data_IF_844969093452
#
_entry.id   IF_844969093452
#
_cell.length_a   1.000
_cell.length_b   1.000
_cell.length_c   1.000
_cell.angle_alpha   90.00
_cell.angle_beta   90.00
_cell.angle_gamma   90.00
#
_symmetry.space_group_name_H-M   'P 1'
#
loop_
_entity.id
_entity.type
_entity.pdbx_description
1 polymer ?
#
# COMPACT_ATOMS: atom_id res chain seq x y z
N UNK A 1 -4.84 -10.94 21.05
CA UNK A 1 -5.61 -12.08 22.03
C UNK A 1 -5.55 -13.22 21.39
N UNK A 2 -4.88 -13.62 20.37
CA UNK A 2 -4.55 -14.88 20.07
C UNK A 2 -3.54 -15.63 21.32
N UNK A 3 -3.78 -16.81 21.74
CA UNK A 3 -2.92 -17.78 22.88
C UNK A 3 -1.64 -18.18 21.60
N UNK A 4 -1.74 -18.00 20.59
CA UNK A 4 -0.46 -17.96 19.57
C UNK A 4 0.65 -16.97 19.87
N UNK A 5 1.91 -17.31 20.47
CA UNK A 5 2.98 -16.44 20.34
C UNK A 5 3.81 -16.97 19.83
N UNK A 6 4.98 -16.13 19.51
CA UNK A 6 5.93 -16.39 18.59
C UNK A 6 7.08 -15.67 18.47
N UNK A 7 7.68 -15.19 17.39
CA UNK A 7 8.51 -13.86 17.28
C UNK A 7 8.12 -12.27 17.25
N UNK A 8 6.66 -12.42 17.06
CA UNK A 8 5.93 -10.73 17.56
C UNK A 8 5.78 -10.62 18.71
N UNK A 9 6.59 -9.06 19.16
CA UNK A 9 6.73 -8.68 20.19
C UNK A 9 5.36 -8.52 20.97
N UNK A 10 4.81 -8.82 22.30
CA UNK A 10 3.45 -7.95 22.85
C UNK A 10 3.84 -7.24 24.23
N UNK A 11 3.00 -6.91 24.38
CA UNK A 11 3.06 -6.17 26.22
C UNK A 11 2.43 -6.86 26.86
N UNK A 12 3.70 -6.74 28.42
CA UNK A 12 2.66 -7.32 29.17
C UNK A 12 2.86 -5.48 30.48
N UNK A 13 1.02 -5.52 31.01
CA UNK A 13 0.72 -3.96 31.87
C UNK A 13 1.26 -5.08 33.17
N UNK A 14 2.23 -4.06 34.09
CA UNK A 14 2.15 -4.49 35.50
C UNK A 14 2.13 -3.24 36.11
N UNK A 15 0.96 -3.22 37.29
CA UNK A 15 1.24 -1.73 38.59
C UNK A 15 0.58 -2.65 39.93
N UNK A 16 0.98 -1.75 40.23
CA UNK A 16 0.92 -1.86 41.74
C UNK A 16 0.63 -0.29 42.65
N UNK A 17 -0.90 -0.30 43.41
CA UNK A 17 -1.44 0.40 43.99
C UNK A 17 -1.00 1.23 45.30
N UNK A 18 0.08 0.47 45.56
CA UNK A 18 0.82 0.53 47.11
C UNK A 18 2.38 1.06 47.12
N UNK A 19 3.23 0.53 47.47
CA UNK A 19 4.69 0.92 47.52
C UNK A 19 5.07 1.23 46.07
N UNK A 20 5.05 0.72 45.27
CA UNK A 20 5.39 0.50 43.58
C UNK A 20 6.27 -0.34 43.21
N UNK A 21 6.11 -0.76 42.13
CA UNK A 21 7.08 -2.72 41.84
C UNK A 21 8.57 -2.19 42.37
N UNK A 22 8.90 -3.32 42.84
CA UNK A 22 10.61 -3.63 42.82
C UNK A 22 11.08 -4.33 41.67
N UNK A 23 10.44 -5.16 41.71
CA UNK A 23 10.40 -6.19 40.44
C UNK A 23 9.45 -6.99 39.43
N UNK A 24 9.81 -7.38 37.82
CA UNK A 24 8.71 -7.88 37.13
C UNK A 24 10.02 -8.98 37.15
N UNK A 25 9.48 -10.18 37.24
CA UNK A 25 10.20 -11.65 36.57
C UNK A 25 8.74 -12.29 35.43
N UNK A 26 9.57 -12.43 33.95
CA UNK A 26 8.81 -13.10 32.94
C UNK A 26 9.56 -14.18 32.93
N UNK A 27 8.92 -15.21 32.80
CA UNK A 27 8.92 -16.79 32.55
C UNK A 27 8.25 -17.54 31.94
N UNK A 28 8.87 -18.21 30.53
CA UNK A 28 8.26 -19.28 29.74
C UNK A 28 8.74 -20.86 30.93
N UNK A 29 7.63 -21.18 30.62
CA UNK A 29 7.86 -22.94 31.03
C UNK A 29 6.66 -23.63 30.07
N UNK A 30 7.91 -24.27 29.65
CA UNK A 30 7.58 -25.91 28.86
C UNK A 30 7.87 -26.90 29.08
N UNK A 31 7.81 -27.70 28.22
CA UNK A 31 8.38 -29.13 28.20
C UNK A 31 9.92 -29.41 28.11
N UNK A 32 10.58 -28.77 28.05
CA UNK A 32 12.02 -27.94 28.01
C UNK A 32 12.75 -27.82 29.53
N UNK A 33 11.43 -27.02 30.33
CA UNK A 33 11.61 -26.56 31.56
C UNK A 33 11.53 -25.03 31.63
N UNK A 34 11.76 -24.16 32.92
CA UNK A 34 11.45 -22.52 33.01
C UNK A 34 12.68 -22.06 32.31
N UNK A 35 12.09 -20.87 31.28
CA UNK A 35 12.78 -20.00 30.57
C UNK A 35 12.84 -18.59 31.04
N UNK A 36 13.89 -17.65 32.15
CA UNK A 36 13.70 -16.07 32.29
C UNK A 36 13.54 -15.65 30.80
N UNK A 37 12.73 -15.06 30.67
CA UNK A 37 12.33 -14.43 29.26
C UNK A 37 13.08 -12.95 30.04
N UNK A 38 12.57 -12.17 31.10
CA UNK A 38 12.99 -10.76 31.47
C UNK A 38 12.95 -10.69 32.32
N UNK A 39 13.87 -10.33 33.37
CA UNK A 39 13.82 -9.92 34.79
C UNK A 39 14.35 -8.38 35.08
N UNK A 40 13.50 -7.61 35.41
CA UNK A 40 13.29 -5.68 35.33
C UNK A 40 13.10 -5.25 36.72
N UNK A 41 14.21 -4.89 37.35
CA UNK A 41 14.49 -4.40 38.93
C UNK A 41 13.93 -2.53 38.55
N UNK A 42 13.19 -1.98 39.41
CA UNK A 42 12.47 -0.66 40.07
C UNK A 42 13.71 0.25 40.78
N UNK A 43 14.49 0.39 41.00
CA UNK A 43 15.19 0.63 42.05
C UNK A 43 14.35 2.03 42.89
N UNK A 44 13.39 2.74 42.02
CA UNK A 44 13.14 4.21 42.61
C UNK A 44 11.21 3.82 42.87
N UNK A 45 10.77 2.32 42.28
CA UNK A 45 9.19 2.20 42.91
C UNK A 45 8.42 3.09 41.91
N UNK A 46 8.37 2.73 40.73
CA UNK A 46 7.05 2.70 40.26
C UNK A 46 5.99 2.40 40.18
N UNK A 47 5.02 2.76 39.81
CA UNK A 47 3.56 2.57 39.30
C UNK A 47 3.19 1.79 38.98
N UNK A 48 3.27 1.84 37.86
CA UNK A 48 2.82 0.70 36.47
C UNK A 48 3.68 1.18 35.03
N UNK A 49 4.20 0.05 34.70
CA UNK A 49 5.17 -0.02 33.27
C UNK A 49 4.16 -1.31 32.74
N UNK A 50 4.81 -0.59 31.40
CA UNK A 50 4.41 -1.70 29.90
C UNK A 50 5.40 -2.06 29.36
N UNK A 51 5.77 -3.05 30.19
CA UNK A 51 7.07 -4.33 29.36
C UNK A 51 6.70 -5.06 27.92
N UNK A 52 7.72 -4.41 27.04
CA UNK A 52 7.35 -4.84 25.63
C UNK A 52 8.51 -6.29 25.75
N UNK A 53 8.04 -6.96 25.55
CA UNK A 53 8.45 -9.00 25.28
C UNK A 53 8.45 -9.33 24.39
N UNK A 54 9.71 -9.72 23.87
CA UNK A 54 9.82 -10.46 22.94
C UNK A 54 10.52 -11.82 23.14
N UNK A 55 10.31 -12.90 22.56
CA UNK A 55 10.96 -14.58 22.79
C UNK A 55 11.83 -14.73 21.95
N UNK A 56 13.21 -14.53 22.17
CA UNK A 56 14.06 -15.24 21.42
C UNK A 56 14.63 -16.79 21.56
N UNK A 57 13.51 -17.66 20.48
CA UNK A 57 13.04 -18.70 21.15
C UNK A 57 14.90 -19.51 20.43
N UNK A 58 15.31 -18.77 19.82
CA UNK A 58 16.32 -19.65 19.05
C UNK A 58 17.66 -19.75 20.50
N UNK A 59 17.83 -18.09 21.04
CA UNK A 59 19.29 -17.93 21.91
C UNK A 59 18.25 -18.75 23.00
N UNK A 60 17.18 -19.04 23.65
CA UNK A 60 16.61 -20.24 24.54
C UNK A 60 16.58 -21.70 24.30
N UNK A 61 16.90 -22.22 22.88
CA UNK A 61 16.60 -23.41 22.88
C UNK A 61 15.42 -23.83 22.70
N UNK A 62 14.30 -23.28 22.49
CA UNK A 62 12.63 -23.11 22.95
C UNK A 62 12.21 -23.70 21.12
N UNK A 63 11.43 -25.02 22.35
CA UNK A 63 10.16 -25.69 20.31
C UNK A 63 9.19 -24.83 20.70
N UNK A 64 8.44 -25.46 19.42
CA UNK A 64 7.24 -25.28 19.15
C UNK A 64 6.27 -26.05 20.36
N UNK A 65 5.12 -25.71 20.94
CA UNK A 65 3.80 -26.26 20.89
C UNK A 65 3.53 -25.53 22.47
N UNK A 66 2.41 -26.15 23.92
CA UNK A 66 2.28 -25.65 24.64
C UNK A 66 3.07 -25.23 26.08
N UNK A 67 2.96 -24.15 25.91
CA UNK A 67 3.55 -23.71 26.72
C UNK A 67 2.79 -22.30 28.44
N UNK A 68 3.39 -21.92 29.45
CA UNK A 68 2.83 -21.32 30.49
C UNK A 68 3.70 -20.02 30.41
N UNK A 69 2.89 -18.97 30.23
CA UNK A 69 3.73 -17.83 30.85
C UNK A 69 3.61 -17.20 31.60
N UNK A 70 4.71 -16.86 33.03
CA UNK A 70 4.35 -16.63 34.06
C UNK A 70 4.85 -14.96 34.62
N UNK A 71 4.48 -14.53 35.01
CA UNK A 71 4.50 -13.33 35.32
C UNK A 71 4.57 -12.87 36.75
N UNK A 72 5.97 -13.02 37.38
CA UNK A 72 5.93 -12.49 39.01
C UNK A 72 6.33 -10.98 38.86
N UNK A 73 5.36 -10.01 39.89
CA UNK A 73 5.59 -8.95 39.80
C UNK A 73 5.52 -8.56 41.74
N UNK A 74 6.87 -7.82 42.27
CA UNK A 74 7.15 -7.61 43.46
C UNK A 74 6.89 -6.27 44.16
N UNK A 75 6.39 -5.86 44.96
CA UNK A 75 6.45 -4.68 45.59
C UNK A 75 7.49 -4.24 46.22
N UNK A 76 7.63 -2.71 46.83
CA UNK A 76 8.55 -2.03 47.35
C UNK A 76 7.81 -2.18 48.83
N UNK A 77 7.36 -2.96 49.41
CA UNK A 77 6.54 -3.05 50.76
C UNK A 77 7.68 -3.60 52.13
N UNK A 78 7.86 -3.03 53.35
CA UNK A 78 8.33 -3.55 54.02
C UNK A 78 7.96 -4.85 54.65
N UNK A 79 7.06 -5.70 54.36
CA UNK A 79 6.01 -6.71 54.85
C UNK A 79 7.03 -7.81 54.45
N UNK A 80 6.92 -8.88 55.29
CA UNK A 80 8.03 -10.28 54.83
C UNK A 80 9.43 -9.81 55.16
N UNK A 81 9.52 -9.38 56.25
CA UNK A 81 11.05 -8.79 56.33
C UNK A 81 11.99 -8.69 55.25
N UNK A 82 11.38 -7.28 54.41
CA UNK A 82 11.64 -6.42 53.40
C UNK A 82 11.59 -7.16 52.37
N UNK A 83 11.00 -8.46 52.13
CA UNK A 83 10.50 -9.44 50.78
C UNK A 83 9.69 -8.79 49.79
N UNK A 84 8.70 -7.98 50.67
CA UNK A 84 7.76 -7.07 49.99
C UNK A 84 6.36 -8.41 49.57
N UNK A 85 5.09 -7.61 48.86
CA UNK A 85 4.35 -8.40 48.33
C UNK A 85 4.27 -9.27 47.08
N UNK A 86 4.19 -10.57 46.77
CA UNK A 86 4.53 -10.90 45.20
C UNK A 86 3.00 -11.62 45.10
N UNK A 87 2.93 -11.02 43.54
CA UNK A 87 1.90 -11.17 42.82
C UNK A 87 2.48 -12.41 41.79
N UNK A 88 1.30 -13.29 41.48
CA UNK A 88 1.58 -14.07 40.07
C UNK A 88 0.52 -14.22 39.24
N UNK A 89 1.04 -13.95 38.29
CA UNK A 89 0.24 -14.04 37.07
C UNK A 89 0.49 -15.39 36.12
N UNK A 90 -0.77 -15.76 35.32
CA UNK A 90 0.18 -17.10 34.36
C UNK A 90 -0.76 -17.09 33.39
N UNK A 91 -0.59 -17.72 31.96
CA UNK A 91 -1.53 -17.71 30.80
C UNK A 91 -0.88 -19.31 30.34
N UNK A 92 -2.07 -19.76 29.77
CA UNK A 92 -1.49 -20.77 29.01
C UNK A 92 -1.31 -20.11 27.28
N UNK A 93 -0.03 -20.63 26.81
CA UNK A 93 0.17 -19.63 25.76
C UNK A 93 0.43 -21.04 24.41
N UNK A 94 0.01 -20.97 23.18
CA UNK A 94 0.77 -22.11 22.56
C UNK A 94 1.91 -21.18 21.76
N UNK A 95 3.63 -22.04 21.33
CA UNK A 95 4.32 -21.58 21.08
C UNK A 95 4.27 -21.56 19.62
N UNK A 96 4.04 -20.97 18.61
CA UNK A 96 4.77 -21.33 17.36
C UNK A 96 6.17 -20.49 16.48
N UNK A 97 6.77 -21.29 16.12
CA UNK A 97 8.40 -20.46 16.01
C UNK A 97 8.11 -21.47 14.43
N UNK A 98 6.97 -21.72 13.74
CA UNK A 98 7.08 -22.16 12.28
C UNK A 98 6.73 -21.59 11.24
N UNK A 99 7.69 -20.66 10.39
CA UNK A 99 7.64 -19.77 9.45
C UNK A 99 6.48 -20.60 8.30
N UNK A 100 5.13 -20.04 7.77
CA UNK A 100 4.23 -20.44 7.09
C UNK A 100 4.86 -20.24 5.96
N UNK A 101 3.85 -21.45 5.03
CA UNK A 101 4.18 -21.93 3.28
C UNK A 101 3.72 -20.54 2.55
N UNK A 102 4.51 -20.17 1.83
CA UNK A 102 4.49 -19.59 0.62
C UNK A 102 5.04 -19.57 -0.56
N UNK A 103 4.29 -20.22 -1.89
CA UNK A 103 4.61 -20.99 -2.69
C UNK A 103 4.20 -20.33 -4.25
N UNK A 104 5.14 -19.82 -5.20
CA UNK A 104 4.66 -18.93 -6.10
C UNK A 104 4.05 -19.84 -7.05
N UNK A 105 2.62 -19.71 -7.61
CA UNK A 105 2.15 -20.52 -8.35
C UNK A 105 2.97 -19.97 -10.19
N UNK A 106 2.60 -18.73 -10.60
CA UNK A 106 3.05 -18.34 -11.74
C UNK A 106 4.55 -17.75 -11.94
N UNK A 107 5.11 -18.62 -12.51
CA UNK A 107 6.80 -18.66 -12.35
C UNK A 107 7.63 -17.54 -13.51
N UNK A 108 6.58 -16.49 -14.55
CA UNK A 108 7.62 -15.72 -15.25
C UNK A 108 6.54 -14.38 -15.18
N UNK A 109 7.33 -13.42 -15.03
CA UNK A 109 6.93 -11.70 -15.11
C UNK A 109 8.20 -11.45 -16.10
N UNK A 110 7.41 -10.47 -17.29
CA UNK A 110 8.24 -9.83 -18.22
C UNK A 110 7.85 -8.40 -17.69
N UNK A 111 8.54 -7.28 -17.26
CA UNK A 111 7.56 -6.13 -16.41
C UNK A 111 8.66 -4.69 -16.94
N UNK A 112 7.92 -3.76 -17.39
CA UNK A 112 8.49 -2.71 -17.99
C UNK A 112 8.79 -1.84 -16.88
N UNK A 113 10.30 -0.91 -17.08
CA UNK A 113 10.37 -0.13 -15.58
C UNK A 113 9.20 0.70 -15.34
N UNK A 114 8.85 0.62 -14.31
CA UNK A 114 7.93 1.77 -14.29
C UNK A 114 6.46 0.86 -14.06
N UNK A 115 6.35 -0.24 -15.09
CA UNK A 115 5.14 -1.30 -15.36
C UNK A 115 4.48 -2.05 -14.33
N UNK A 116 4.13 -2.79 -14.04
CA UNK A 116 3.14 -3.60 -14.00
C UNK A 116 3.32 -5.15 -13.84
N UNK A 117 2.97 -5.89 -12.56
CA UNK A 117 2.84 -7.55 -13.24
C UNK A 117 1.80 -8.32 -12.03
N UNK A 118 1.44 -9.01 -12.72
CA UNK A 118 0.22 -10.13 -11.40
C UNK A 118 1.55 -11.04 -10.95
N UNK A 119 0.99 -11.85 -9.83
CA UNK A 119 1.53 -13.36 -9.23
C UNK A 119 0.74 -13.68 -9.13
N UNK A 120 0.14 -15.31 -9.35
CA UNK A 120 -0.45 -15.75 -8.80
C UNK A 120 0.39 -16.89 -7.44
N UNK A 121 -0.22 -16.97 -5.82
CA UNK A 121 0.75 -18.04 -4.97
C UNK A 121 -0.40 -18.14 -3.89
N UNK A 122 0.05 -19.31 -3.82
CA UNK A 122 -0.61 -19.75 -2.16
C UNK A 122 0.18 -19.94 -1.13
N UNK A 123 -0.46 -19.86 0.05
CA UNK A 123 0.25 -19.79 1.57
C UNK A 123 -0.35 -21.14 2.63
N UNK A 124 0.00 -21.45 3.53
CA UNK A 124 -0.61 -21.93 4.80
C UNK A 124 -1.88 -21.42 5.44
N UNK A 125 -2.79 -22.11 5.83
CA UNK A 125 -4.12 -21.36 6.51
C UNK A 125 -3.63 -20.47 7.34
N UNK A 126 -2.59 -20.25 8.03
CA UNK A 126 -2.46 -18.95 8.97
C UNK A 126 -1.80 -17.98 9.39
N UNK A 127 -1.87 -17.84 7.79
CA UNK A 127 -0.78 -16.53 7.31
C UNK A 127 -2.29 -15.21 7.46
N UNK A 128 -2.06 -14.20 8.19
CA UNK A 128 -2.64 -13.20 8.31
C UNK A 128 -1.81 -11.95 7.19
N UNK A 129 -0.93 -11.74 6.50
CA UNK A 129 -0.39 -10.96 5.96
C UNK A 129 0.40 -11.35 4.90
N UNK A 130 0.05 -10.85 3.33
CA UNK A 130 1.08 -12.07 2.20
C UNK A 130 0.87 -10.57 1.22
N UNK A 131 1.87 -10.76 0.05
CA UNK A 131 2.03 -9.82 -0.69
C UNK A 131 3.51 -9.49 -0.97
N UNK A 132 4.06 -9.00 -2.56
CA UNK A 132 5.27 -8.60 -2.78
C UNK A 132 5.84 -6.92 -2.44
N UNK A 133 6.89 -7.21 -2.62
CA UNK A 133 7.67 -6.09 -1.72
C UNK A 133 8.85 -5.95 -3.26
N UNK A 134 8.86 -4.35 -3.98
CA UNK A 134 9.93 -4.39 -4.80
C UNK A 134 10.26 -2.56 -4.19
N UNK A 135 11.81 -2.54 -3.94
CA UNK A 135 12.24 -1.36 -3.63
C UNK A 135 11.42 -0.72 -2.52
N UNK A 136 11.15 -1.21 -1.44
CA UNK A 136 10.10 -0.60 -0.51
C UNK A 136 9.37 -0.32 -0.30
N UNK A 137 8.46 -0.56 -1.16
CA UNK A 137 6.91 -0.50 -1.67
C UNK A 137 6.61 -1.99 -1.54
N UNK A 138 4.94 -2.27 -0.60
CA UNK A 138 4.55 -3.46 -0.48
C UNK A 138 3.32 -3.49 -1.08
N UNK A 139 2.88 -4.24 -1.97
CA UNK A 139 1.54 -4.97 -2.95
C UNK A 139 0.94 -5.64 -1.92
N UNK A 140 -0.60 -5.46 -1.11
CA UNK A 140 -1.00 -6.81 -0.54
C UNK A 140 -2.01 -7.78 -1.65
N UNK A 141 -1.57 -9.21 -1.35
CA UNK A 141 -2.65 -9.90 -1.51
C UNK A 141 -3.62 -10.08 -1.53
N UNK A 142 -4.78 -10.47 -2.59
CA UNK A 142 -5.88 -10.64 -2.47
C UNK A 142 -6.52 -11.98 -2.79
N UNK A 143 -7.23 -12.08 -1.54
CA UNK A 143 -8.47 -13.69 -1.78
C UNK A 143 -9.31 -13.25 -2.64
N UNK A 144 -10.23 -13.96 -3.02
CA UNK A 144 -11.87 -13.90 -3.21
C UNK A 144 -11.56 -14.16 -5.16
N UNK A 145 -10.48 -14.33 -6.18
CA UNK A 145 -10.69 -14.82 -7.13
C UNK A 145 -10.54 -16.06 -7.60
N UNK A 146 -10.52 -16.77 -6.36
CA UNK A 146 -10.15 -18.81 -6.31
C UNK A 146 -11.05 -19.19 -5.46
N UNK A 147 -11.53 -20.39 -5.89
CA UNK A 147 -12.50 -20.77 -4.88
C UNK A 147 -11.27 -21.70 -3.81
N UNK A 148 -10.24 -21.66 -3.55
CA UNK A 148 -9.47 -22.25 -2.91
C UNK A 148 -8.94 -20.98 -1.64
N UNK A 149 -9.44 -20.84 -0.63
CA UNK A 149 -9.31 -19.85 0.07
C UNK A 149 -7.65 -19.37 0.34
N UNK A 150 -7.15 -20.18 0.20
CA UNK A 150 -5.42 -19.93 0.67
C UNK A 150 -4.47 -19.36 -0.48
N UNK A 151 -5.29 -19.27 -1.93
CA UNK A 151 -4.92 -18.68 -3.14
C UNK A 151 -4.96 -17.35 -3.17
N UNK A 152 -3.96 -16.69 -3.65
CA UNK A 152 -3.73 -15.31 -3.81
C UNK A 152 -3.29 -15.04 -5.40
N UNK A 153 -4.22 -13.59 -5.14
CA UNK A 153 -3.45 -13.02 -6.59
C UNK A 153 -2.65 -11.95 -6.20
N UNK A 154 -1.90 -10.93 -6.68
CA UNK A 154 -1.39 -9.86 -5.84
C UNK A 154 -0.92 -8.94 -7.95
N UNK A 155 -1.40 -8.15 -7.57
CA UNK A 155 -0.71 -6.96 -8.68
C UNK A 155 0.41 -6.04 -8.11
N UNK A 156 1.00 -5.58 -9.08
CA UNK A 156 2.14 -4.99 -8.06
C UNK A 156 3.09 -4.39 -9.25
N UNK A 157 3.72 -3.04 -8.62
CA UNK A 157 4.75 -2.39 -10.07
C UNK A 157 6.17 -2.56 -9.48
N UNK A 158 6.79 -2.58 -10.57
CA UNK A 158 8.29 -2.17 -10.49
C UNK A 158 8.34 -0.60 -10.73
N UNK A 159 8.16 0.32 -9.71
CA UNK A 159 8.28 1.53 -9.54
C UNK A 159 9.17 2.42 -10.46
N UNK A 160 8.70 3.63 -11.33
CA UNK A 160 9.91 3.97 -12.02
C UNK A 160 10.88 4.86 -10.83
N UNK A 161 10.67 5.22 -9.85
CA UNK A 161 11.68 5.59 -9.16
C UNK A 161 12.93 4.37 -8.17
N UNK A 162 12.11 3.20 -8.75
CA UNK A 162 13.60 2.04 -8.00
C UNK A 162 14.20 1.44 -9.39
N UNK A 163 15.61 1.32 -8.48
CA UNK A 163 16.43 1.49 -9.64
C UNK A 163 16.17 -0.26 -10.39
N UNK A 164 16.91 -0.25 -11.05
CA UNK A 164 17.30 -1.83 -11.80
C UNK A 164 17.38 -2.87 -11.44
N UNK A 165 17.30 -3.96 -11.23
CA UNK A 165 18.00 -4.77 -10.13
C UNK A 165 17.61 -5.04 -8.88
N UNK A 166 16.60 -4.34 -8.31
CA UNK A 166 15.80 -4.79 -7.16
C UNK A 166 15.57 -5.52 -7.16
N UNK A 167 15.30 -6.59 -5.85
CA UNK A 167 14.78 -7.89 -5.76
C UNK A 167 13.26 -7.30 -5.81
N UNK A 168 12.47 -8.64 -5.82
CA UNK A 168 11.13 -8.75 -6.24
C UNK A 168 10.69 -9.96 -5.28
N UNK A 169 9.96 -9.75 -3.79
CA UNK A 169 9.98 -10.86 -2.86
C UNK A 169 8.17 -10.89 -2.08
N UNK A 170 8.09 -11.73 -3.10
CA UNK A 170 7.07 -12.50 -1.64
C UNK A 170 7.69 -12.45 -0.23
N UNK A 171 6.45 -12.39 0.61
CA UNK A 171 6.26 -12.38 1.68
C UNK A 171 5.06 -12.58 2.19
N UNK A 172 4.76 -13.46 3.36
CA UNK A 172 4.30 -14.48 3.96
C UNK A 172 4.56 -14.04 5.80
N UNK A 173 3.37 -13.34 6.41
CA UNK A 173 3.65 -13.54 7.66
C UNK A 173 2.48 -14.21 8.52
N UNK A 174 2.64 -15.02 9.25
CA UNK A 174 1.53 -15.62 10.57
C UNK A 174 0.80 -14.96 11.63
N UNK A 175 -0.07 -15.29 12.16
CA UNK A 175 -0.37 -14.43 13.41
C UNK A 175 0.47 -14.50 14.71
N UNK A 176 1.42 -15.63 14.64
CA UNK A 176 2.35 -15.00 15.68
C UNK A 176 3.57 -14.58 15.25
N UNK A 177 3.79 -13.80 14.11
CA UNK A 177 5.19 -12.79 13.15
C UNK A 177 5.93 -13.65 12.86
N UNK A 178 5.94 -15.12 12.62
CA UNK A 178 7.16 -15.76 11.64
C UNK A 178 6.59 -15.77 10.25
N UNK A 179 7.75 -15.65 9.67
CA UNK A 179 7.91 -14.66 8.42
C UNK A 179 8.36 -15.95 7.34
N UNK A 180 7.72 -16.22 5.98
CA UNK A 180 8.18 -16.51 5.15
C UNK A 180 8.95 -15.74 3.72
N UNK A 181 9.81 -15.61 3.31
CA UNK A 181 9.69 -15.01 2.03
C UNK A 181 10.03 -16.00 0.92
N UNK A 182 10.15 -15.54 -0.80
CA UNK A 182 10.25 -16.11 -1.82
C UNK A 182 10.40 -14.96 -3.03
N UNK A 183 11.71 -15.63 -3.26
CA UNK A 183 11.87 -14.82 -4.40
C UNK A 183 11.17 -14.80 -5.97
N UNK A 184 10.47 -13.81 -6.38
CA UNK A 184 9.68 -13.55 -7.57
C UNK A 184 10.82 -13.58 -8.97
N UNK A 185 10.66 -14.61 -9.81
CA UNK A 185 11.78 -14.53 -10.58
C UNK A 185 11.15 -13.37 -11.91
N UNK A 186 12.09 -12.45 -12.21
CA UNK A 186 11.54 -11.46 -13.73
C UNK A 186 12.31 -11.08 -14.66
N UNK A 187 11.84 -10.44 -15.64
CA UNK A 187 12.91 -10.18 -16.50
C UNK A 187 12.07 -8.69 -16.75
N UNK A 188 13.66 -7.42 -16.53
CA UNK A 188 13.23 -6.05 -16.30
C UNK A 188 13.73 -5.65 -17.61
N UNK A 189 12.41 -5.15 -18.13
CA UNK A 189 12.58 -4.18 -19.44
C UNK A 189 12.87 -2.79 -19.04
N UNK A 190 14.04 -2.29 -19.66
CA UNK A 190 14.55 -0.59 -19.11
C UNK A 190 13.61 0.18 -20.36
N UNK A 191 13.30 1.30 -19.65
CA UNK A 191 12.72 2.34 -20.32
C UNK A 191 12.98 3.69 -20.23
N UNK A 192 13.27 4.02 -21.82
CA UNK A 192 13.67 5.80 -21.30
C UNK A 192 12.69 6.91 -20.95
N UNK A 193 13.32 7.25 -20.01
CA UNK A 193 11.98 8.23 -20.02
C UNK A 193 12.39 9.75 -20.23
N UNK A 194 11.70 10.58 -20.95
CA UNK A 194 11.56 11.87 -21.54
C UNK A 194 12.55 12.88 -20.25
N UNK A 195 13.17 13.80 -20.76
CA UNK A 195 13.70 14.95 -19.49
C UNK A 195 13.40 16.32 -19.95
N UNK A 196 12.58 17.05 -19.56
CA UNK A 196 11.94 18.20 -20.16
C UNK A 196 12.73 19.00 -19.19
N UNK A 197 13.26 20.82 -19.64
CA UNK A 197 13.16 21.49 -18.66
C UNK A 197 11.54 22.90 -18.56
N UNK A 198 10.87 22.97 -18.13
CA UNK A 198 9.79 23.57 -17.88
C UNK A 198 10.18 25.22 -17.29
N UNK A 199 9.86 26.25 -18.09
CA UNK A 199 10.32 27.68 -17.70
C UNK A 199 8.73 28.20 -16.85
N UNK A 200 8.72 28.50 -15.60
CA UNK A 200 7.69 29.42 -15.25
C UNK A 200 7.41 30.46 -15.17
N UNK A 201 6.18 30.74 -15.46
CA UNK A 201 6.32 32.57 -15.63
C UNK A 201 5.71 32.92 -13.98
N UNK A 202 5.44 34.05 -13.75
CA UNK A 202 5.55 34.84 -12.65
C UNK A 202 3.62 34.56 -12.46
N UNK A 203 3.36 34.55 -13.63
CA UNK A 203 1.88 34.97 -13.99
C UNK A 203 1.16 33.77 -13.86
N UNK A 204 1.68 32.42 -14.42
CA UNK A 204 1.73 31.04 -14.02
C UNK A 204 0.80 31.09 -12.39
N UNK A 205 2.43 31.36 -11.67
CA UNK A 205 2.55 31.10 -9.82
C UNK A 205 1.18 32.23 -9.74
N UNK A 206 1.01 33.05 -9.82
CA UNK A 206 -0.40 34.17 -9.70
C UNK A 206 -1.72 33.76 -9.55
N UNK A 207 -1.87 33.11 -11.09
CA UNK A 207 -2.82 32.76 -11.40
C UNK A 207 -3.82 31.20 -11.14
N UNK A 208 -2.52 30.36 -11.07
CA UNK A 208 -2.76 28.92 -10.84
C UNK A 208 -2.13 28.09 -9.29
N UNK A 209 -0.89 29.03 -8.86
CA UNK A 209 -0.28 27.99 -7.31
C UNK A 209 -1.03 28.89 -6.16
N UNK A 210 -0.83 30.24 -6.18
CA UNK A 210 -1.34 30.97 -5.42
C UNK A 210 -2.72 30.50 -5.14
N UNK A 211 -3.71 30.32 -5.86
CA UNK A 211 -5.39 29.93 -5.12
C UNK A 211 -4.80 28.60 -4.72
N UNK A 212 -3.86 27.47 -5.35
CA UNK A 212 -3.73 26.32 -4.87
C UNK A 212 -2.93 25.94 -3.65
N UNK A 213 -2.31 27.07 -3.01
CA UNK A 213 -1.18 27.18 -1.74
C UNK A 213 -1.87 27.86 -0.57
N UNK A 214 -3.37 27.58 -0.86
CA UNK A 214 -4.42 28.84 0.22
C UNK A 214 -3.24 30.17 0.88
N UNK A 215 -2.17 30.90 0.34
CA UNK A 215 -1.56 31.70 0.85
C UNK A 215 -1.82 33.11 -0.31
N UNK A 216 -2.90 33.41 -0.01
CA UNK A 216 -3.22 34.69 -0.30
C UNK A 216 -2.35 36.02 -0.28
N UNK A 217 -1.60 36.56 -1.12
CA UNK A 217 -1.09 38.01 -0.97
C UNK A 217 0.81 37.52 -0.63
N UNK A 218 0.62 36.26 -0.57
CA UNK A 218 2.27 35.91 -0.76
C UNK A 218 3.11 36.04 -2.06
N UNK A 219 4.07 37.00 -1.76
CA UNK A 219 5.01 37.27 -2.70
C UNK A 219 6.28 36.74 -2.95
N UNK A 220 6.58 35.89 -2.36
CA UNK A 220 7.80 34.53 -2.48
C UNK A 220 7.80 33.80 -3.51
N UNK A 221 7.78 33.93 -4.61
CA UNK A 221 6.91 32.42 -5.26
C UNK A 221 7.55 32.08 -6.04
N UNK A 222 8.93 31.54 -5.30
CA UNK A 222 9.75 30.18 -5.34
C UNK A 222 9.05 29.27 -4.20
N UNK A 223 8.44 30.22 -2.51
CA UNK A 223 8.30 29.23 -1.82
C UNK A 223 6.52 28.79 -2.23
N UNK A 224 6.09 29.98 -2.85
CA UNK A 224 4.60 29.47 -3.25
C UNK A 224 5.02 28.00 -4.12
N UNK A 225 5.23 27.86 -5.30
CA UNK A 225 5.68 26.76 -6.30
C UNK A 225 5.84 25.65 -5.35
N UNK A 226 7.56 25.85 -4.36
CA UNK A 226 7.94 24.63 -3.75
C UNK A 226 6.32 23.76 -2.72
N UNK A 227 5.82 24.97 -2.03
CA UNK A 227 4.62 24.38 -1.01
C UNK A 227 3.15 23.57 -2.49
N UNK A 228 3.32 24.02 -3.46
CA UNK A 228 2.40 23.02 -4.40
C UNK A 228 2.65 22.02 -5.42
N UNK A 229 4.07 22.36 -5.39
CA UNK A 229 4.69 21.64 -6.82
C UNK A 229 5.24 20.36 -5.65
N UNK A 230 5.71 20.72 -4.43
CA UNK A 230 6.01 19.64 -3.86
C UNK A 230 4.96 19.05 -2.44
N UNK A 231 4.63 20.15 -1.89
CA UNK A 231 4.05 19.33 -0.65
C UNK A 231 2.24 18.96 -0.45
N UNK A 232 2.21 19.75 -1.38
CA UNK A 232 0.43 19.65 -1.68
C UNK A 232 0.43 18.15 -2.81
N UNK A 233 1.87 18.12 -3.56
CA UNK A 233 1.71 16.76 -4.39
C UNK A 233 1.65 15.59 -3.30
N UNK A 234 2.73 15.85 -2.78
CA UNK A 234 3.23 14.90 -1.22
C UNK A 234 2.01 14.18 -0.65
N UNK A 235 0.68 15.37 -0.36
CA UNK A 235 -0.71 15.16 0.52
C UNK A 235 -1.10 14.63 -0.76
N UNK A 236 -1.24 14.60 -2.15
CA UNK A 236 -1.99 13.93 -3.23
C UNK A 236 -1.62 12.37 -2.81
N UNK A 237 -0.38 12.36 -3.30
CA UNK A 237 0.14 11.03 -3.52
C UNK A 237 -0.39 10.46 -1.72
N UNK A 238 -0.13 10.36 -0.86
CA UNK A 238 -0.72 9.84 0.41
C UNK A 238 -2.07 9.74 0.48
N UNK A 239 -2.69 10.77 0.05
CA UNK A 239 -4.55 10.71 -0.64
C UNK A 239 -5.08 9.47 -1.69
N UNK A 240 -4.60 9.32 -2.34
CA UNK A 240 -4.34 8.69 -3.57
C UNK A 240 -4.05 7.08 -2.74
N UNK A 241 -3.17 7.00 -2.09
CA UNK A 241 -2.50 5.55 -1.67
C UNK A 241 -3.84 4.86 -0.56
N UNK A 242 -4.32 6.24 0.01
CA UNK A 242 -5.43 5.89 1.13
C UNK A 242 -6.85 5.43 0.50
N UNK A 243 -7.61 6.03 -0.55
CA UNK A 243 -8.51 5.68 -1.30
C UNK A 243 -8.04 4.14 -1.73
N UNK A 244 -6.85 3.83 -2.34
CA UNK A 244 -6.30 2.84 -2.76
C UNK A 244 -6.19 1.81 -1.67
N UNK A 245 -6.20 1.71 -1.08
CA UNK A 245 -5.78 0.96 0.18
C UNK A 245 -7.51 0.11 0.40
N UNK A 246 -8.63 0.37 0.30
CA UNK A 246 -10.00 0.11 0.25
C UNK A 246 -10.72 -0.71 -0.84
N UNK A 247 -9.64 -1.23 -1.46
CA UNK A 247 -10.06 -1.73 -3.00
C UNK A 247 -10.88 -2.73 -2.67
N UNK A 248 -11.62 -3.47 -4.00
CA UNK A 248 -12.19 -4.51 -3.44
C UNK A 248 -11.11 -5.80 -3.41
N UNK A 249 -11.36 -7.02 -3.28
CA UNK A 249 -10.95 -8.34 -3.50
C UNK A 249 -11.51 -9.18 -4.55
N UNK A 250 -12.38 -8.26 -5.79
CA UNK A 250 -12.54 -9.30 -6.28
C UNK A 250 -12.42 -8.10 -7.37
N UNK A 251 -11.83 -8.40 -9.03
CA UNK A 251 -11.52 -8.36 -10.58
C UNK A 251 -12.60 -7.56 -10.74
N UNK A 252 -13.45 -5.87 -11.06
CA UNK A 252 -14.23 -5.12 -11.57
C UNK A 252 -14.43 -5.17 -12.79
N UNK A 253 -13.49 -5.50 -13.50
CA UNK A 253 -13.30 -5.04 -14.69
C UNK A 253 -13.04 -5.87 -15.66
N UNK A 254 -13.11 -6.22 -16.82
CA UNK A 254 -13.06 -6.98 -17.98
C UNK A 254 -12.21 -6.57 -19.25
N UNK A 255 -11.13 -7.27 -20.07
CA UNK A 255 -10.68 -7.02 -21.02
C UNK A 255 -9.50 -5.92 -20.97
N UNK A 256 -9.21 -5.18 -22.04
CA UNK A 256 -8.67 -3.79 -22.24
C UNK A 256 -9.29 -2.54 -21.75
N UNK A 257 -8.25 -1.50 -21.06
CA UNK A 257 -8.64 -0.32 -20.23
C UNK A 257 -8.94 0.37 -22.07
N UNK A 258 -9.73 2.06 -21.67
CA UNK A 258 -9.79 2.56 -22.73
C UNK A 258 -8.75 3.75 -22.62
N UNK A 259 -8.47 4.25 -23.80
CA UNK A 259 -7.81 5.12 -23.69
C UNK A 259 -8.73 6.50 -23.98
N UNK A 260 -9.22 7.59 -23.84
CA UNK A 260 -10.03 8.93 -23.93
C UNK A 260 -10.37 8.85 -25.34
N UNK A 261 -11.33 8.98 -25.76
CA UNK A 261 -11.87 8.44 -27.48
C UNK A 261 -10.91 9.45 -27.78
N UNK A 262 -10.70 9.80 -29.10
CA UNK A 262 -9.96 10.94 -29.93
C UNK A 262 -8.86 11.65 -28.93
N UNK A 263 -8.29 11.47 -28.29
CA UNK A 263 -7.48 12.02 -27.14
C UNK A 263 -5.94 11.98 -27.95
N UNK A 264 -4.92 12.98 -28.06
CA UNK A 264 -3.43 12.87 -28.81
C UNK A 264 -2.54 13.08 -26.93
N UNK A 265 -2.00 12.17 -27.29
CA UNK A 265 -0.58 12.27 -25.61
C UNK A 265 0.09 13.64 -25.97
N UNK A 266 0.09 14.63 -24.78
CA UNK A 266 0.98 15.78 -24.80
C UNK A 266 1.94 15.25 -23.96
N UNK A 267 1.78 14.71 -22.86
CA UNK A 267 2.81 14.43 -21.88
C UNK A 267 2.73 12.31 -21.61
N UNK A 268 3.85 11.79 -21.18
CA UNK A 268 3.73 10.61 -20.74
C UNK A 268 4.03 10.16 -19.12
N UNK A 269 4.02 9.44 -18.96
CA UNK A 269 4.31 8.54 -17.59
C UNK A 269 5.72 8.76 -17.12
N UNK A 270 6.22 9.28 -16.41
CA UNK A 270 7.71 9.36 -15.70
C UNK A 270 8.31 10.34 -16.24
N UNK A 271 7.81 11.08 -17.11
CA UNK A 271 8.29 12.41 -17.73
C UNK A 271 9.38 13.17 -16.70
N UNK A 272 10.02 12.70 -16.60
CA UNK A 272 11.33 14.28 -15.71
C UNK A 272 11.02 16.13 -15.70
N UNK A 273 10.59 16.02 -14.80
CA UNK A 273 10.46 17.61 -15.50
C UNK A 273 11.09 18.95 -13.93
N UNK A 274 12.03 19.21 -14.95
CA UNK A 274 13.32 20.08 -14.00
C UNK A 274 12.39 21.49 -14.42
N UNK A 275 11.99 22.28 -13.19
CA UNK A 275 10.75 23.22 -13.13
C UNK A 275 12.26 24.63 -13.44
N UNK A 276 11.76 25.47 -13.92
CA UNK A 276 13.14 26.68 -14.19
C UNK A 276 12.37 27.63 -13.58
N UNK A 277 12.70 28.83 -12.86
CA UNK A 277 12.14 29.98 -12.62
C UNK A 277 13.36 31.35 -12.45
N UNK A 278 13.19 32.15 -12.97
CA UNK A 278 13.80 33.22 -13.09
C UNK A 278 15.39 32.92 -13.77
N UNK A 279 15.61 31.62 -14.52
CA UNK A 279 16.57 31.10 -15.00
C UNK A 279 17.53 29.98 -14.37
N UNK A 280 16.94 29.83 -13.14
CA UNK A 280 17.28 28.90 -12.07
C UNK A 280 16.21 27.48 -12.12
N UNK A 281 17.44 26.28 -11.83
CA UNK A 281 16.51 25.10 -11.61
C UNK A 281 15.69 25.40 -10.19
N UNK A 282 14.77 25.52 -9.67
CA UNK A 282 13.98 25.38 -8.33
C UNK A 282 13.14 23.82 -7.62
N UNK A 283 12.88 22.88 -8.68
CA UNK A 283 11.91 21.63 -8.60
C UNK A 283 12.37 20.55 -9.41
N UNK A 284 12.21 19.62 -9.26
CA UNK A 284 12.36 18.34 -9.89
C UNK A 284 11.21 17.26 -9.82
N UNK A 285 10.30 17.14 -10.38
CA UNK A 285 9.27 16.10 -10.35
C UNK A 285 9.22 15.17 -11.66
N UNK A 286 8.20 14.20 -11.19
CA UNK A 286 7.99 13.18 -12.38
C UNK A 286 6.35 12.76 -12.78
N UNK A 287 6.05 12.98 -13.94
CA UNK A 287 4.61 13.19 -14.58
C UNK A 287 3.98 11.54 -14.41
N UNK A 288 2.86 11.35 -13.31
CA UNK A 288 2.66 10.44 -12.81
C UNK A 288 1.48 9.69 -13.07
N UNK A 289 0.97 10.51 -14.68
CA UNK A 289 0.39 10.04 -16.06
C UNK A 289 0.21 10.33 -17.39
N UNK A 290 -0.47 10.01 -17.72
CA UNK A 290 -0.14 10.65 -19.28
C UNK A 290 -1.41 11.63 -19.50
N UNK A 291 -1.31 12.86 -20.32
CA UNK A 291 -1.55 14.09 -20.55
C UNK A 291 -2.38 14.07 -21.67
N UNK A 292 -3.70 13.71 -21.72
CA UNK A 292 -4.74 13.71 -22.92
C UNK A 292 -5.33 14.47 -23.56
N UNK A 293 -5.01 15.25 -24.65
CA UNK A 293 -5.24 16.60 -25.25
C UNK A 293 -6.61 16.41 -26.39
N UNK A 294 -7.32 16.98 -25.83
CA UNK A 294 -9.47 16.85 -26.89
C UNK A 294 -9.48 18.15 -27.09
N UNK A 295 -10.53 18.20 -27.68
CA UNK A 295 -11.43 19.69 -27.39
C UNK A 295 -11.72 20.28 -26.18
N UNK A 296 -11.74 21.37 -25.74
CA UNK A 296 -12.46 21.88 -24.36
C UNK A 296 -13.49 20.92 -24.22
N UNK A 297 -13.69 20.77 -22.50
CA UNK A 297 -14.82 20.07 -21.86
C UNK A 297 -15.26 18.70 -22.55
N UNK A 298 -14.65 17.99 -23.13
CA UNK A 298 -14.73 16.78 -23.69
C UNK A 298 -15.34 15.67 -23.12
N UNK A 299 -15.92 14.87 -23.35
CA UNK A 299 -17.06 14.12 -22.36
C UNK A 299 -15.54 12.92 -21.66
N UNK A 300 -15.57 12.77 -20.29
CA UNK A 300 -14.64 11.55 -20.13
C UNK A 300 -15.40 10.17 -19.68
N UNK A 301 -14.64 9.47 -20.25
CA UNK A 301 -15.51 8.13 -20.26
C UNK A 301 -14.49 6.87 -19.16
N UNK A 302 -15.51 6.17 -18.54
CA UNK A 302 -14.40 5.44 -17.58
C UNK A 302 -14.05 4.63 -18.45
N UNK A 303 -12.15 4.33 -18.03
CA UNK A 303 -11.62 3.62 -18.98
C UNK A 303 -12.03 2.07 -18.68
N UNK A 304 -12.59 1.69 -17.99
CA UNK A 304 -13.17 0.16 -17.34
C UNK A 304 -14.30 0.34 -16.48
N UNK A 305 -14.78 -1.31 -16.38
CA UNK A 305 -16.01 -1.24 -14.80
C UNK A 305 -15.24 -1.11 -13.76
N UNK A 306 -15.61 -0.05 -12.58
CA UNK A 306 -15.25 -0.09 -11.41
C UNK A 306 -16.33 0.46 -10.30
N UNK A 307 -15.57 0.64 -9.30
CA UNK A 307 -16.68 1.38 -8.18
C UNK A 307 -15.68 3.17 -8.09
N UNK A 308 -16.81 4.26 -8.06
CA UNK A 308 -16.30 5.54 -7.78
C UNK A 308 -15.22 5.53 -6.18
N UNK A 309 -14.21 6.03 -5.71
CA UNK A 309 -13.74 6.02 -4.64
C UNK A 309 -13.29 7.11 -3.74
N UNK A 310 -13.25 8.16 -5.26
CA UNK A 310 -12.87 9.78 -4.66
C UNK A 310 -13.53 10.54 -6.09
N UNK A 311 -13.88 11.61 -5.58
CA UNK A 311 -15.19 12.40 -6.43
C UNK A 311 -14.95 14.11 -6.11
N UNK A 312 -14.25 14.50 -6.09
CA UNK A 312 -14.10 15.55 -5.79
C UNK A 312 -12.80 16.41 -5.88
N UNK A 313 -12.58 17.60 -4.93
CA UNK A 313 -11.08 18.18 -5.08
C UNK A 313 -9.56 17.42 -4.84
N UNK A 314 -8.58 17.21 -5.64
CA UNK A 314 -7.58 16.26 -5.09
C UNK A 314 -6.13 17.53 -5.22
N UNK A 315 -6.28 18.20 -5.02
CA UNK A 315 -5.04 19.75 -5.01
C UNK A 315 -4.61 19.75 -6.11
N UNK A 316 -3.24 19.01 -7.15
CA UNK A 316 -2.74 19.71 -7.72
C UNK A 316 -3.17 19.08 -9.11
N UNK A 317 -4.10 17.88 -8.75
CA UNK A 317 -4.81 16.82 -9.85
C UNK A 317 -6.65 17.79 -10.08
N UNK A 318 -6.65 18.84 -9.52
CA UNK A 318 -7.82 19.20 -9.32
C UNK A 318 -8.97 18.50 -9.01
N UNK A 319 -10.33 18.74 -9.73
CA UNK A 319 -11.64 17.77 -9.53
C UNK A 319 -11.20 16.69 -10.18
N UNK A 320 -11.16 15.59 -9.38
CA UNK A 320 -10.73 14.68 -9.91
C UNK A 320 -11.71 13.07 -9.36
N UNK A 321 -11.76 12.14 -10.39
CA UNK A 321 -12.56 10.68 -9.72
C UNK A 321 -11.12 10.06 -10.07
N UNK A 322 -11.48 9.00 -8.72
CA UNK A 322 -10.38 7.84 -9.25
C UNK A 322 -11.85 6.73 -8.69
N UNK A 323 -11.20 5.43 -9.91
CA UNK A 323 -12.23 4.67 -9.82
C UNK A 323 -11.79 3.35 -9.17
N UNK A 324 -12.00 2.99 -8.35
CA UNK A 324 -11.31 1.00 -7.97
C UNK A 324 -11.93 0.20 -8.72
N UNK A 325 -10.65 -0.54 -9.26
CA UNK A 325 -11.49 -1.88 -10.41
C UNK A 325 -10.94 -3.11 -9.47
N UNK A 326 -10.63 -3.10 -8.57
CA UNK A 326 -10.56 -4.24 -7.75
C UNK A 326 -9.04 -4.34 -7.82
N UNK A 327 -8.49 -5.85 -6.90
CA UNK A 327 -7.32 -6.05 -6.27
C UNK A 327 -6.29 -4.97 -6.23
N UNK A 328 -6.60 -3.89 -6.10
CA UNK A 328 -5.52 -2.56 -5.97
C UNK A 328 -5.50 -1.90 -6.99
N UNK A 329 -6.19 -2.01 -8.04
CA UNK A 329 -5.71 -1.20 -9.04
C UNK A 329 -7.31 -0.22 -9.70
N UNK A 330 -6.85 0.85 -9.60
CA UNK A 330 -7.36 1.88 -10.18
C UNK A 330 -6.94 3.39 -11.27
N UNK A 331 -7.77 3.71 -11.17
CA UNK A 331 -7.09 4.57 -12.70
C UNK A 331 -8.22 5.69 -11.70
N UNK A 332 -7.15 7.18 -12.42
CA UNK A 332 -7.44 8.86 -12.08
C UNK A 332 -8.09 9.14 -13.15
N UNK A 333 -9.13 10.11 -12.76
CA UNK A 333 -9.24 11.38 -14.04
C UNK A 333 -9.25 12.71 -13.41
N UNK A 334 -8.12 13.57 -13.76
CA UNK A 334 -7.92 14.79 -13.32
C UNK A 334 -8.35 16.01 -14.27
N UNK A 335 -7.91 16.95 -13.58
CA UNK A 335 -7.92 18.27 -14.30
C UNK A 335 -9.59 18.56 -14.64
N UNK A 336 -10.59 17.86 -14.43
CA UNK A 336 -11.70 18.08 -14.84
C UNK A 336 -12.79 19.31 -14.43
N UNK A 337 -13.12 19.44 -15.55
CA UNK A 337 -14.43 20.96 -15.66
C UNK A 337 -15.65 20.61 -14.61
N UNK A 338 -15.76 19.35 -15.12
CA UNK A 338 -17.80 18.64 -13.87
C UNK A 338 -17.33 17.56 -13.69
N UNK A 339 -17.89 16.97 -12.79
CA UNK A 339 -17.92 15.38 -11.79
C UNK A 339 -19.08 15.19 -12.46
N UNK A 340 -19.98 13.87 -12.66
CA UNK A 340 -20.63 13.66 -13.35
C UNK A 340 -21.50 12.33 -12.51
N UNK A 341 -20.41 11.87 -11.00
CA UNK A 341 -20.53 10.50 -10.61
C UNK A 341 -20.31 11.08 -9.35
N UNK A 342 -20.71 10.19 -8.08
CA UNK A 342 -20.39 10.27 -6.33
C UNK A 342 -19.99 8.91 -6.14
N UNK A 343 -18.71 9.35 -4.75
CA UNK A 343 -18.25 7.97 -4.48
C UNK A 343 -18.93 7.10 -4.19
N UNK A 344 -19.23 5.51 -4.51
CA UNK A 344 -19.90 4.89 -4.63
C UNK A 344 -20.25 4.08 -5.41
N UNK A 345 -20.58 4.73 -6.24
CA UNK A 345 -21.14 4.87 -7.88
C UNK A 345 -20.85 3.78 -8.38
N UNK A 346 -21.51 2.68 -8.87
CA UNK A 346 -21.05 1.45 -10.00
C UNK A 346 -20.85 2.76 -11.49
N UNK A 347 -19.80 2.24 -11.65
CA UNK A 347 -19.39 2.16 -13.15
C UNK A 347 -19.41 1.42 -14.15
N UNK A 348 -19.84 1.79 -15.59
CA UNK A 348 -19.33 0.81 -16.46
C UNK A 348 -18.51 0.91 -17.69
N UNK A 349 -17.52 0.56 -17.99
CA UNK A 349 -16.81 0.74 -19.51
C UNK A 349 -17.25 2.07 -20.23
N UNK A 350 -16.88 2.90 -20.30
CA UNK A 350 -17.15 3.53 -21.39
C UNK A 350 -18.30 4.75 -20.62
N UNK A 351 -18.64 4.49 -19.46
CA UNK A 351 -19.67 5.62 -19.03
C UNK A 351 -19.03 6.74 -18.78
N UNK A 352 -20.17 7.75 -19.03
CA UNK A 352 -19.34 9.28 -18.91
C UNK A 352 -19.52 9.28 -17.53
N UNK A 353 -18.39 10.04 -16.80
CA UNK A 353 -18.51 10.29 -15.64
C UNK A 353 -17.87 11.59 -15.60
N UNK A 354 -17.58 12.97 -16.57
CA UNK A 354 -17.71 14.13 -16.43
C UNK A 354 -17.06 14.54 -17.95
N UNK A 355 -16.59 15.93 -17.58
CA UNK A 355 -15.95 16.18 -18.60
C UNK A 355 -14.15 17.16 -18.26
N UNK A 356 -13.36 16.96 -19.41
CA UNK A 356 -12.10 17.78 -19.54
C UNK A 356 -11.86 19.10 -19.04
N UNK A 357 -11.18 19.85 -18.26
CA UNK A 357 -11.17 20.82 -18.01
C UNK A 357 -9.20 21.83 -17.50
N UNK A 358 -9.72 22.58 -16.55
CA UNK A 358 -8.70 23.14 -16.60
C UNK A 358 -8.00 23.03 -14.65
N UNK A 359 -8.86 22.48 -13.57
CA UNK A 359 -8.42 23.11 -13.04
C UNK A 359 -7.62 22.50 -12.08
N UNK A 360 -7.25 22.23 -11.16
CA UNK A 360 -5.62 22.14 -10.13
C UNK A 360 -4.69 22.39 -10.90
N UNK A 361 -3.50 21.92 -11.01
CA UNK A 361 -1.90 22.60 -11.43
C UNK A 361 -1.92 22.28 -12.98
N UNK A 362 -3.05 22.85 -14.15
CA UNK A 362 -3.21 22.79 -15.20
C UNK A 362 -2.31 23.58 -15.86
N UNK A 363 -2.09 23.65 -17.12
CA UNK A 363 -1.97 24.94 -18.19
C UNK A 363 -3.05 25.36 -19.08
N UNK A 364 -3.75 23.95 -19.45
CA UNK A 364 -4.70 23.90 -20.16
C UNK A 364 -5.69 23.27 -19.93
N UNK A 365 -6.67 23.28 -21.09
CA UNK A 365 -7.69 21.68 -20.90
C UNK A 365 -7.68 20.67 -21.26
N UNK A 366 -6.88 19.66 -20.53
CA UNK A 366 -6.85 18.40 -20.91
C UNK A 366 -7.47 17.22 -19.24
N UNK A 367 -7.02 16.08 -20.32
CA UNK A 367 -7.15 14.90 -18.99
C UNK A 367 -6.21 14.82 -18.52
N UNK A 368 -5.81 14.78 -17.33
CA UNK A 368 -4.45 13.68 -16.43
C UNK A 368 -5.17 12.60 -16.24
N UNK A 369 -4.44 11.27 -16.99
CA UNK A 369 -4.88 10.17 -17.02
C UNK A 369 -3.92 9.31 -16.24
N UNK A 370 -4.01 8.61 -14.74
CA UNK A 370 -3.27 7.75 -13.99
C UNK A 370 -3.49 6.01 -13.71
N UNK A 371 -2.43 5.46 -13.87
CA UNK A 371 -3.28 3.53 -13.54
C UNK A 371 -2.52 3.80 -12.02
N UNK A 372 -3.01 3.25 -11.17
CA UNK A 372 -1.99 3.15 -10.01
C UNK A 372 -2.51 1.22 -9.59
N UNK A 373 -1.87 0.88 -8.98
CA UNK A 373 -1.38 -0.33 -7.89
C UNK A 373 -1.01 -0.41 -7.07
N UNK A 374 -2.21 -0.76 -5.85
CA UNK A 374 -1.87 -0.43 -4.59
C UNK A 374 -1.62 1.09 -4.04
N UNK A 375 -2.15 2.06 -4.80
CA UNK A 375 -1.47 3.64 -4.69
C UNK A 375 -0.31 4.06 -5.30
N UNK A 376 0.50 2.88 -5.93
CA UNK A 376 1.83 3.32 -6.51
C UNK A 376 1.51 3.31 -7.64
N UNK A 377 1.86 4.55 -8.61
CA UNK A 377 1.70 4.96 -10.01
C UNK A 377 2.09 4.10 -11.42
N UNK A 378 1.63 3.50 -12.16
CA UNK A 378 2.29 2.66 -13.09
C UNK A 378 2.00 3.30 -14.69
N UNK A 379 2.60 2.75 -15.41
CA UNK A 379 2.54 3.04 -16.98
C UNK A 379 0.99 2.45 -17.84
N UNK A 380 0.34 3.39 -17.96
CA UNK A 380 -1.22 3.61 -18.40
C UNK A 380 -1.30 2.48 -19.95
N UNK A 381 -0.14 2.43 -20.19
CA UNK A 381 0.18 2.04 -21.82
C UNK A 381 -0.13 0.81 -22.01
N UNK A 382 0.43 0.06 -21.05
CA UNK A 382 -0.10 -1.52 -20.61
C UNK A 382 -1.52 -1.94 -20.90
N UNK A 383 -2.21 -0.76 -19.71
CA UNK A 383 -3.53 -0.95 -19.24
C UNK A 383 -4.17 -1.03 -20.63
N UNK A 384 -3.86 -0.39 -21.85
CA UNK A 384 -4.59 -0.21 -22.84
C UNK A 384 -4.20 -1.43 -24.16
N UNK A 385 -3.20 -1.86 -23.84
CA UNK A 385 -2.66 -2.85 -24.81
C UNK A 385 -3.11 -4.03 -24.16
N UNK A 386 -4.39 -5.07 -25.21
CA UNK A 386 -4.83 -6.13 -24.84
C UNK A 386 -3.63 -7.34 -25.39
N UNK A 387 -2.93 -7.19 -25.98
CA UNK A 387 -2.13 -8.38 -25.95
C UNK A 387 -1.84 -8.46 -24.79
N UNK A 388 -0.73 -7.13 -24.00
CA UNK A 388 -0.08 -7.39 -22.29
C UNK A 388 -1.36 -7.63 -21.62
N UNK A 389 -2.68 -7.33 -21.61
CA UNK A 389 -3.81 -7.54 -20.33
C UNK A 389 -4.12 -9.50 -20.61
N UNK A 390 -3.79 -9.73 -22.00
CA UNK A 390 -3.99 -11.34 -21.84
C UNK A 390 -2.82 -11.84 -21.48
N UNK A 391 -1.75 -11.73 -21.98
CA UNK A 391 -0.26 -12.56 -21.81
C UNK A 391 0.00 -12.08 -19.83
N UNK A 392 -0.30 -10.86 -19.67
CA UNK A 392 0.68 -10.77 -18.17
C UNK A 392 -0.80 -11.06 -16.98
N UNK A 393 -2.15 -10.81 -17.62
CA UNK A 393 -3.17 -10.89 -16.40
C UNK A 393 -3.72 -12.04 -16.71
N UNK A 394 -4.83 -12.05 -17.94
CA UNK A 394 -6.14 -13.07 -18.45
C UNK A 394 -5.32 -14.34 -18.11
N UNK A 395 -4.21 -14.92 -18.67
CA UNK A 395 -3.58 -15.92 -18.96
C UNK A 395 -3.35 -16.98 -17.38
N UNK A 396 -2.73 -15.53 -16.52
CA UNK A 396 -2.06 -16.30 -15.29
C UNK A 396 -3.44 -16.56 -14.28
N UNK A 397 -4.78 -15.81 -14.63
CA UNK A 397 -5.90 -16.12 -13.55
C UNK A 397 -6.50 -17.17 -14.63
N UNK A 398 -6.53 -17.71 -15.83
CA UNK A 398 -7.08 -18.84 -16.53
C UNK A 398 -6.45 -20.15 -15.84
N UNK A 399 -5.18 -19.60 -15.72
CA UNK A 399 -3.91 -21.09 -15.56
C UNK A 399 -4.85 -21.23 -13.86
N UNK A 400 -4.78 -20.39 -12.97
CA UNK A 400 -5.02 -20.56 -11.84
C UNK A 400 -6.30 -21.00 -11.26
N UNK A 401 -7.33 -20.51 -11.93
CA UNK A 401 -8.83 -20.83 -12.25
C UNK A 401 -8.92 -22.37 -12.94
N UNK A 402 -8.34 -23.19 -13.43
CA UNK A 402 -8.45 -24.22 -14.05
C UNK A 402 -7.52 -25.25 -13.16
N UNK A 403 -6.90 -25.28 -11.98
CA UNK A 403 -6.28 -25.94 -11.12
C UNK A 403 -7.05 -25.76 -9.76
N UNK A 404 -7.32 -24.24 -9.48
CA UNK A 404 -7.86 -24.27 -8.13
C UNK A 404 -9.62 -23.73 -7.81
N UNK A 405 -10.26 -24.17 -9.13
CA UNK A 405 -11.24 -23.19 -9.47
C UNK A 405 -11.56 -21.79 -8.97
N UNK A 406 -12.66 -21.51 -9.88
CA UNK A 406 -12.98 -19.34 -9.91
C UNK A 406 -14.02 -19.75 -8.86
N UNK A 407 -14.08 -18.52 -7.82
CA UNK A 407 -15.32 -18.47 -7.01
C UNK A 407 -16.32 -17.83 -8.21
N UNK A 408 -17.37 -18.60 -8.42
CA UNK A 408 -18.64 -18.31 -8.96
C UNK A 408 -18.98 -17.37 -8.61
N UNK A 409 -19.26 -15.99 -9.31
CA UNK A 409 -20.37 -15.21 -9.25
C UNK A 409 -22.01 -15.53 -9.42
N UNK A 410 -21.99 -16.48 -7.95
CA UNK A 410 -23.78 -16.72 -7.88
C UNK A 410 -24.21 -15.26 -7.87
N UNK A 411 -24.26 -13.92 -8.09
CA UNK A 411 -24.60 -12.63 -7.96
C UNK A 411 -25.25 -11.83 -9.36
N UNK A 412 -24.98 -12.87 -10.49
CA UNK A 412 -25.43 -12.13 -12.11
C UNK A 412 -26.16 -12.73 -12.44
N UNK A 413 -27.30 -12.95 -11.83
CA UNK A 413 -28.75 -13.43 -12.46
C UNK A 413 -30.20 -13.26 -11.51
N UNK A 414 -30.11 -12.02 -11.15
CA UNK A 414 -31.60 -11.47 -10.64
C UNK A 414 -31.72 -10.35 -10.93
#
# INVERSE_FOLDING_TARGET
>A
DSDDVGVKPFDVLVSDRGKGLKNVSIVLINESGENVILNKGYPDGVKADTINVQIDAKKLGIKNGPAELRVTAVDGSRLRFFSGNRAVASRNINLDLTPPAADLLSTENYINHGGSALVVYKTSPDVVKSGVTVGGYFFPGYKGQFAEEDVYLVFFAYPYNVPPGESITLIAEDGAGNRKSANVPYTLKGVAYRKSNLNISTDFIENVMVPLSGESGETDYKKVFLKVNSDLRKKNDVKIKEVSAGSKDEVLWKGQFHQLSNSQVEANFADERTYIFNEEPIDKQYHLGYDLAVTKRYPIEAANSGIVVHAGDLGIYGNTVIIDHGMGVNTLYGHMSTIDVKVGDEVKTNQIIGKTGQTGLAAGDHLHYGVYVSGVAVRPVEWWDDKWIKDNVILKIDQANAEFGSKSSDNAQN
#
